data_IF_136993997440
#
_entry.id   IF_136993997440
#
_cell.length_a   1.000
_cell.length_b   1.000
_cell.length_c   1.000
_cell.angle_alpha   90.00
_cell.angle_beta   90.00
_cell.angle_gamma   90.00
#
_symmetry.space_group_name_H-M   'P 1'
#
loop_
_entity.id
_entity.type
_entity.pdbx_description
1 polymer ?
#
# COMPACT_ATOMS: atom_id res chain seq x y z
N UNK A 1 -9.00 31.77 -5.01
CA UNK A 1 -8.43 30.57 -4.24
C UNK A 1 -8.34 28.80 -4.21
N UNK A 2 -7.71 27.73 -5.34
CA UNK A 2 -8.10 27.15 -5.77
C UNK A 2 -7.64 25.71 -4.75
N UNK A 3 -8.55 25.11 -4.30
CA UNK A 3 -8.20 23.83 -3.64
C UNK A 3 -7.38 22.83 -4.62
N UNK A 4 -6.73 22.74 -4.81
CA UNK A 4 -5.94 21.86 -5.55
C UNK A 4 -6.26 20.57 -4.87
N UNK A 5 -7.36 19.92 -5.31
CA UNK A 5 -7.28 18.47 -4.88
C UNK A 5 -6.49 18.08 -6.17
N UNK A 6 -5.33 17.31 -5.69
CA UNK A 6 -4.55 16.60 -6.62
C UNK A 6 -5.62 15.41 -6.33
N UNK A 7 -5.98 15.08 -7.45
CA UNK A 7 -6.61 14.24 -7.81
C UNK A 7 -5.25 13.01 -8.18
N UNK A 8 -4.69 12.69 -7.14
CA UNK A 8 -3.45 11.71 -7.63
C UNK A 8 -4.51 10.64 -7.83
N UNK A 9 -3.48 9.69 -8.97
CA UNK A 9 -4.47 8.37 -9.15
C UNK A 9 -3.53 7.32 -8.27
N UNK A 10 -3.61 6.05 -8.07
CA UNK A 10 -2.64 5.43 -7.76
C UNK A 10 -1.65 5.61 -8.16
N UNK A 11 -1.70 5.39 -9.78
CA UNK A 11 -0.23 5.89 -10.45
C UNK A 11 0.91 6.40 -9.90
N UNK A 12 -0.15 7.91 -9.45
CA UNK A 12 1.06 8.88 -8.84
C UNK A 12 1.49 8.62 -7.46
N UNK A 13 0.98 8.02 -6.52
CA UNK A 13 1.34 7.26 -5.26
C UNK A 13 2.27 6.60 -5.61
N UNK A 14 2.36 5.66 -6.49
CA UNK A 14 3.64 4.25 -7.30
C UNK A 14 4.49 4.92 -7.27
N UNK A 15 4.59 6.49 -8.44
CA UNK A 15 5.57 6.83 -9.02
C UNK A 15 6.23 7.96 -7.64
N UNK A 16 5.39 8.31 -6.78
CA UNK A 16 6.04 8.88 -5.38
C UNK A 16 6.85 7.85 -4.72
N UNK A 17 6.13 6.81 -4.69
CA UNK A 17 7.19 5.62 -3.85
C UNK A 17 8.03 5.29 -4.69
N UNK A 18 8.22 4.83 -5.92
CA UNK A 18 9.12 4.59 -6.86
C UNK A 18 10.18 5.40 -6.51
N UNK A 19 10.40 6.82 -6.68
CA UNK A 19 10.87 7.78 -6.55
C UNK A 19 11.68 7.81 -4.92
N UNK A 20 11.00 7.03 -3.92
CA UNK A 20 11.34 6.75 -2.85
C UNK A 20 12.52 5.79 -2.70
N UNK A 21 12.14 4.53 -3.61
CA UNK A 21 12.88 3.83 -3.78
C UNK A 21 12.46 2.57 -3.57
N UNK A 22 10.92 2.60 -3.49
CA UNK A 22 10.19 1.46 -3.25
C UNK A 22 9.50 0.74 -4.79
N UNK A 23 10.57 0.19 -5.17
CA UNK A 23 10.31 -0.40 -6.90
C UNK A 23 9.77 -1.63 -6.68
N UNK A 24 9.48 -2.45 -5.39
CA UNK A 24 9.41 -4.06 -5.45
C UNK A 24 7.63 -3.75 -5.48
N UNK A 25 7.21 -4.44 -6.18
CA UNK A 25 5.53 -4.75 -6.02
C UNK A 25 4.97 -6.24 -5.61
N UNK A 26 4.84 -6.12 -3.99
CA UNK A 26 4.62 -6.66 -3.19
C UNK A 26 3.12 -7.26 -3.41
N UNK A 27 2.05 -6.64 -3.90
CA UNK A 27 0.78 -7.09 -4.95
C UNK A 27 1.21 -8.48 -5.54
N UNK A 28 2.27 -8.00 -6.33
CA UNK A 28 2.45 -9.50 -6.93
C UNK A 28 3.20 -10.36 -6.46
N UNK A 29 3.77 -10.25 -4.97
CA UNK A 29 4.74 -11.02 -4.39
C UNK A 29 4.38 -11.07 -2.70
N UNK A 30 3.26 -10.92 -3.07
CA UNK A 30 2.55 -11.05 -1.33
C UNK A 30 3.03 -12.33 -0.06
N UNK A 31 3.50 -13.81 -1.24
CA UNK A 31 3.75 -14.84 -0.61
C UNK A 31 5.27 -14.16 0.52
N UNK A 32 5.94 -13.02 -0.20
CA UNK A 32 7.15 -12.89 0.62
C UNK A 32 6.99 -12.17 1.75
N UNK A 33 6.09 -11.82 2.24
CA UNK A 33 5.35 -10.67 3.23
C UNK A 33 4.54 -12.39 4.58
N UNK A 34 4.25 -12.97 4.03
CA UNK A 34 3.23 -13.84 4.30
C UNK A 34 4.36 -14.96 4.72
N UNK A 35 5.59 -15.40 4.18
CA UNK A 35 6.81 -15.78 4.44
C UNK A 35 7.30 -15.42 5.95
N UNK A 36 7.58 -14.02 5.99
CA UNK A 36 8.82 -13.46 6.76
C UNK A 36 7.63 -12.32 7.26
N UNK A 37 6.29 -12.15 7.95
CA UNK A 37 5.57 -10.94 8.08
C UNK A 37 6.88 -9.50 9.26
N UNK A 38 7.67 -10.42 10.36
CA UNK A 38 8.32 -9.46 11.28
C UNK A 38 9.11 -9.20 10.78
N UNK A 39 9.70 -9.19 9.06
CA UNK A 39 10.74 -8.49 8.90
C UNK A 39 10.06 -7.14 7.77
N UNK A 40 9.21 -6.87 7.91
CA UNK A 40 8.13 -5.68 7.00
C UNK A 40 7.61 -5.39 7.77
N UNK A 41 7.19 -3.76 7.43
CA UNK A 41 6.89 -2.54 8.37
C UNK A 41 5.91 -1.59 7.08
N UNK A 42 4.67 -0.87 7.41
CA UNK A 42 4.43 -0.28 6.86
C UNK A 42 5.56 1.05 7.19
N UNK A 43 5.50 1.68 6.28
CA UNK A 43 6.41 3.17 6.37
C UNK A 43 5.26 4.64 5.58
N UNK A 44 4.53 4.25 4.98
CA UNK A 44 3.53 5.22 4.15
C UNK A 44 2.58 4.67 3.70
N UNK A 45 1.46 5.09 3.93
CA UNK A 45 0.23 5.02 3.87
C UNK A 45 -0.65 6.00 2.78
N UNK A 46 -1.12 5.85 2.09
CA UNK A 46 -1.47 6.83 1.02
C UNK A 46 -3.00 6.27 0.54
N UNK A 47 -4.61 7.02 0.92
CA UNK A 47 -5.84 6.62 0.40
C UNK A 47 -5.76 7.63 -0.68
N UNK A 48 -7.08 6.84 -1.23
CA UNK A 48 -6.97 7.97 -2.60
C UNK A 48 -8.75 7.35 -3.14
N UNK A 49 -9.45 8.19 -3.45
CA UNK A 49 -10.94 7.79 -3.58
C UNK A 49 -10.72 8.11 -5.16
N UNK A 50 -11.53 7.11 -5.78
CA UNK A 50 -11.12 6.97 -7.22
C UNK A 50 -12.39 8.14 -8.40
N UNK A 51 -11.82 8.80 -9.22
CA UNK A 51 -12.40 9.67 -9.86
C UNK A 51 -13.60 8.74 -10.60
N UNK A 52 -14.03 8.17 -10.52
CA UNK A 52 -14.55 7.15 -11.22
C UNK A 52 -16.08 7.07 -10.74
N UNK A 53 -16.15 6.20 -9.27
CA UNK A 53 -17.13 6.16 -8.75
C UNK A 53 -16.60 6.44 -6.92
N UNK A 54 -17.80 7.15 -5.99
CA UNK A 54 -17.60 6.77 -4.77
C UNK A 54 -17.60 5.72 -3.88
N UNK A 55 -17.45 4.78 -4.44
CA UNK A 55 -17.24 2.99 -3.66
C UNK A 55 -15.88 2.59 -4.39
N UNK A 56 -15.14 3.08 -5.48
CA UNK A 56 -13.86 3.00 -5.48
C UNK A 56 -12.24 3.28 -4.74
N UNK A 57 -12.81 3.26 -3.62
CA UNK A 57 -11.70 4.33 -2.88
C UNK A 57 -10.41 2.84 -2.77
N UNK A 58 -9.13 3.41 -3.24
CA UNK A 58 -7.47 2.50 -3.01
C UNK A 58 -6.64 2.99 -2.09
N UNK A 59 -5.79 1.63 -1.44
CA UNK A 59 -4.95 2.51 -0.83
C UNK A 59 -3.69 1.77 -0.82
N UNK A 60 -2.99 2.79 -1.02
CA UNK A 60 -1.02 2.25 -1.13
C UNK A 60 -0.58 2.50 -0.53
N UNK A 61 -0.18 1.55 0.16
CA UNK A 61 0.94 1.04 0.91
C UNK A 61 2.31 0.87 0.75
N UNK A 62 3.11 1.77 1.23
CA UNK A 62 4.58 1.91 1.10
C UNK A 62 5.28 0.56 2.08
N UNK A 63 6.06 -0.66 2.15
CA UNK A 63 6.20 -1.78 2.88
C UNK A 63 7.58 -0.84 3.07
N UNK A 64 8.38 -1.37 3.99
CA UNK A 64 9.92 -1.59 3.61
C UNK A 64 10.09 -2.70 4.70
N UNK A 65 11.35 -3.37 4.05
CA UNK A 65 11.86 -4.60 4.57
C UNK A 65 13.46 -4.24 5.88
N UNK A 66 12.94 -4.72 7.11
CA UNK A 66 14.16 -4.50 7.97
C UNK A 66 15.58 -5.13 7.12
N UNK A 67 15.45 -5.85 6.30
CA UNK A 67 16.98 -6.04 5.36
C UNK A 67 16.96 -5.09 4.16
N UNK A 68 16.51 -4.10 4.35
CA UNK A 68 16.45 -2.86 3.05
C UNK A 68 15.48 -3.07 2.31
N UNK A 69 14.92 -4.19 1.73
CA UNK A 69 14.27 -3.94 0.82
C UNK A 69 12.97 -3.06 1.00
N UNK A 70 12.19 -2.43 -0.04
CA UNK A 70 11.42 -1.73 -0.48
C UNK A 70 10.50 -1.70 -1.44
N UNK A 71 9.03 -1.51 -0.95
CA UNK A 71 7.74 -1.93 -2.38
C UNK A 71 6.70 -1.38 -1.30
N UNK A 72 6.04 -1.27 -2.78
CA UNK A 72 4.44 -1.44 -2.57
C UNK A 72 3.33 -2.01 -2.67
N UNK A 73 2.03 -1.84 -1.95
CA UNK A 73 0.95 -2.61 -1.69
C UNK A 73 0.20 -1.93 -2.14
N UNK A 74 -1.24 -2.37 -2.82
CA UNK A 74 -2.20 -1.66 -3.59
C UNK A 74 -3.32 -2.15 -2.85
N UNK A 75 -4.09 -1.91 -1.75
CA UNK A 75 -5.43 -2.39 -1.61
C UNK A 75 -6.61 -0.88 -2.52
N UNK A 76 -7.25 -2.33 -2.96
CA UNK A 76 -8.72 -1.39 -3.51
C UNK A 76 -10.17 -1.82 -2.32
N UNK A 77 -11.07 -1.00 -2.72
CA UNK A 77 -12.03 -1.56 -1.59
C UNK A 77 -13.12 -1.82 -2.33
N UNK A 78 -12.45 -2.91 -3.50
CA UNK A 78 -13.74 -3.73 -3.44
C UNK A 78 -13.67 -5.54 -2.58
N UNK A 79 -14.68 -5.87 -2.14
CA UNK A 79 -14.71 -6.72 -1.46
C UNK A 79 -14.00 -8.36 -1.62
N UNK A 80 -13.80 -7.79 -2.14
CA UNK A 80 -12.45 -9.22 -2.60
C UNK A 80 -10.69 -8.58 -1.72
N UNK A 81 -10.44 -7.12 -2.06
CA UNK A 81 -9.68 -6.87 -1.86
C UNK A 81 -8.99 -6.51 -0.22
N UNK A 82 -10.78 -6.56 0.68
CA UNK A 82 -10.97 -6.06 1.93
C UNK A 82 -10.43 -7.77 2.53
N UNK A 83 -9.88 -8.89 1.91
CA UNK A 83 -9.91 -10.10 2.98
C UNK A 83 -8.28 -9.86 2.86
N UNK A 84 -7.80 -9.51 1.60
CA UNK A 84 -6.81 -9.32 1.26
C UNK A 84 -5.94 -8.83 1.70
N UNK A 85 -6.48 -7.27 2.56
CA UNK A 85 -5.66 -5.94 2.67
C UNK A 85 -5.58 -7.21 4.87
N UNK A 86 -7.05 -7.59 5.08
CA UNK A 86 -7.53 -7.79 6.26
C UNK A 86 -6.29 -8.86 6.80
N UNK A 87 -6.33 -10.00 5.76
CA UNK A 87 -4.63 -10.43 6.25
C UNK A 87 -3.48 -10.32 6.20
N UNK A 88 -3.04 -9.01 5.15
CA UNK A 88 -2.02 -8.00 5.12
C UNK A 88 -1.61 -7.81 6.29
N UNK A 89 -2.63 -6.87 6.75
CA UNK A 89 -2.77 -6.19 8.36
C UNK A 89 -2.24 -7.05 9.28
N UNK A 90 -2.99 -8.28 9.62
CA UNK A 90 -3.10 -9.10 10.70
C UNK A 90 -1.33 -9.30 10.35
N UNK A 91 -0.75 -9.64 9.02
CA UNK A 91 0.20 -10.60 9.03
C UNK A 91 1.27 -9.62 9.58
N UNK A 92 1.46 -8.16 9.07
CA UNK A 92 2.35 -7.29 9.60
C UNK A 92 2.47 -7.43 11.17
N UNK A 93 2.56 -7.70 11.75
CA UNK A 93 2.57 -7.47 13.28
C UNK A 93 3.16 -5.79 13.62
N UNK A 94 1.55 -4.92 13.85
CA UNK A 94 2.40 -3.90 13.97
C UNK A 94 2.66 -3.42 15.42
N UNK A 95 3.71 -3.46 15.42
CA UNK A 95 4.89 -3.71 16.45
C UNK A 95 4.35 -2.34 17.62
N UNK A 96 3.48 -2.24 17.82
CA UNK A 96 3.30 -1.22 19.15
C UNK A 96 2.16 -1.64 19.69
N UNK A 97 3.41 -2.01 20.47
CA UNK A 97 3.31 -2.62 22.04
C UNK A 97 4.64 -2.02 22.78
#
# INVERSE_FOLDING_TARGET
MIRMYHYATVSKALDQLNEKGFTFDFNLNSDMIKKNPAKFEIVHVYRYEGNSDPGDEAVVYGIKSTTGKKGVYVSGFSADSDQETEKFLSDLSIKGR
#
